data_IF_754304351348
#
_entry.id   IF_754304351348
#
_cell.length_a   1.000
_cell.length_b   1.000
_cell.length_c   1.000
_cell.angle_alpha   90.00
_cell.angle_beta   90.00
_cell.angle_gamma   90.00
#
_symmetry.space_group_name_H-M   'P 1'
#
loop_
_entity.id
_entity.type
_entity.pdbx_description
1 polymer ?
#
# COMPACT_ATOMS: atom_id res chain seq x y z
N UNK A 1 -41.79 -1.16 -11.67
CA UNK A 1 -41.28 -0.55 -10.56
C UNK A 1 -40.47 0.60 -10.96
N UNK A 2 -40.27 2.21 -11.26
CA UNK A 2 -39.30 2.62 -11.40
C UNK A 2 -38.32 3.07 -9.89
N UNK A 3 -39.01 3.03 -8.71
CA UNK A 3 -37.76 2.58 -7.68
C UNK A 3 -37.24 1.12 -7.48
N UNK A 4 -37.61 0.15 -8.01
CA UNK A 4 -37.12 -1.17 -8.40
C UNK A 4 -35.91 -1.04 -9.36
N UNK A 5 -35.72 -0.65 -10.63
CA UNK A 5 -34.59 0.02 -11.57
C UNK A 5 -33.69 0.76 -10.47
N UNK A 6 -34.05 1.39 -9.97
CA UNK A 6 -33.13 3.02 -9.18
C UNK A 6 -32.14 1.99 -8.55
N UNK A 7 -32.78 1.02 -7.13
CA UNK A 7 -31.94 0.30 -6.64
C UNK A 7 -31.26 -0.33 -7.59
N UNK A 8 -31.84 -0.90 -8.32
CA UNK A 8 -30.85 -1.90 -9.35
C UNK A 8 -29.55 -1.43 -9.76
N UNK A 9 -29.66 -0.18 -10.25
CA UNK A 9 -28.40 0.47 -10.29
C UNK A 9 -27.71 1.04 -9.66
N UNK A 10 -28.09 1.44 -8.50
CA UNK A 10 -27.19 1.70 -7.25
C UNK A 10 -26.56 0.72 -6.82
N UNK A 11 -27.01 -0.57 -6.87
CA UNK A 11 -26.14 -1.82 -6.35
C UNK A 11 -24.92 -2.33 -7.86
N UNK A 12 -25.27 -1.84 -8.58
CA UNK A 12 -24.45 -2.38 -9.69
C UNK A 12 -23.64 -1.65 -9.79
N UNK A 13 -23.62 0.02 -9.56
CA UNK A 13 -22.83 0.79 -9.56
C UNK A 13 -21.92 0.69 -8.37
N UNK A 14 -22.44 0.11 -7.31
CA UNK A 14 -21.45 -0.45 -5.94
C UNK A 14 -20.53 -1.29 -6.51
N UNK A 15 -21.43 -2.11 -6.76
CA UNK A 15 -20.26 -3.31 -7.34
C UNK A 15 -19.05 -2.97 -8.84
N UNK A 16 -19.18 -2.30 -9.36
CA UNK A 16 -18.40 -1.46 -10.35
C UNK A 16 -17.41 -0.46 -9.09
N UNK A 17 -17.82 -0.20 -8.20
CA UNK A 17 -16.52 0.66 -7.62
C UNK A 17 -15.75 -0.39 -6.59
N UNK A 18 -16.70 -1.50 -6.43
CA UNK A 18 -15.53 -2.69 -5.93
C UNK A 18 -14.58 -3.13 -6.59
N UNK A 19 -14.83 -3.29 -8.05
CA UNK A 19 -14.15 -3.83 -8.87
C UNK A 19 -12.90 -2.84 -9.16
N UNK A 20 -13.33 -1.66 -8.91
CA UNK A 20 -12.22 -0.45 -9.05
C UNK A 20 -11.31 -0.40 -7.98
N UNK A 21 -12.07 -0.73 -7.14
CA UNK A 21 -11.07 -0.68 -5.96
C UNK A 21 -9.79 -1.51 -6.08
N UNK A 22 -10.20 -2.84 -6.12
CA UNK A 22 -9.53 -4.12 -6.17
C UNK A 22 -8.60 -3.86 -7.38
N UNK A 23 -8.97 -3.48 -8.54
CA UNK A 23 -8.08 -3.43 -9.46
C UNK A 23 -6.91 -2.15 -9.47
N UNK A 24 -7.35 -1.19 -8.66
CA UNK A 24 -6.27 0.27 -8.02
C UNK A 24 -5.49 -0.38 -7.14
N UNK A 25 -6.36 -1.37 -5.61
CA UNK A 25 -5.39 -1.88 -4.87
C UNK A 25 -4.00 -2.82 -5.54
N UNK A 26 -4.05 -4.00 -6.76
CA UNK A 26 -3.65 -4.50 -7.42
C UNK A 26 -2.63 -3.59 -8.12
N UNK A 27 -2.81 -2.59 -8.55
CA UNK A 27 -1.97 -1.81 -9.60
C UNK A 27 -0.74 -1.38 -8.59
N UNK A 28 -1.54 -0.53 -6.79
CA UNK A 28 -0.23 -0.65 -5.96
C UNK A 28 0.51 -1.49 -5.76
N UNK A 29 0.22 -2.50 -5.17
CA UNK A 29 0.84 -3.68 -4.59
C UNK A 29 1.96 -4.08 -5.66
N UNK A 30 1.59 -3.77 -6.87
CA UNK A 30 2.67 -4.53 -7.86
C UNK A 30 3.45 -2.96 -8.10
N UNK A 31 3.01 -1.43 -7.79
CA UNK A 31 4.28 -0.32 -8.34
C UNK A 31 4.29 0.34 -7.10
N UNK A 32 3.82 0.33 -6.17
CA UNK A 32 4.09 0.83 -5.10
C UNK A 32 4.68 1.89 -4.86
N UNK A 33 4.06 2.69 -6.11
CA UNK A 33 4.23 4.27 -5.98
C UNK A 33 3.06 5.03 -4.99
N UNK A 34 3.47 6.02 -4.98
CA UNK A 34 2.77 7.01 -3.93
C UNK A 34 1.41 7.66 -4.71
N UNK A 35 1.61 7.48 -6.17
CA UNK A 35 0.24 7.89 -7.21
C UNK A 35 -0.21 6.68 -7.18
N UNK A 36 0.03 5.77 -6.73
CA UNK A 36 -1.10 4.30 -7.06
C UNK A 36 -1.40 3.94 -5.96
N UNK A 37 -0.84 4.68 -4.74
CA UNK A 37 -1.33 4.38 -3.35
C UNK A 37 -2.15 5.33 -3.22
N UNK A 38 -2.45 6.37 -3.87
CA UNK A 38 -3.60 8.02 -3.44
C UNK A 38 -4.48 7.07 -4.58
N UNK A 39 -4.00 6.43 -5.78
CA UNK A 39 -5.60 5.97 -6.73
C UNK A 39 -6.32 5.05 -5.78
N UNK A 40 -5.17 4.44 -5.25
CA UNK A 40 -6.29 3.16 -4.73
C UNK A 40 -7.00 3.79 -3.24
N UNK A 41 -6.66 4.89 -2.53
CA UNK A 41 -7.35 5.23 -1.58
C UNK A 41 -8.54 5.74 -1.97
N UNK A 42 -8.72 6.61 -2.70
CA UNK A 42 -9.30 7.43 -3.55
C UNK A 42 -10.36 6.39 -3.59
N UNK A 43 -10.16 5.12 -4.60
CA UNK A 43 -11.18 4.17 -4.98
C UNK A 43 -12.11 3.63 -4.05
N UNK A 44 -11.40 3.43 -2.80
CA UNK A 44 -12.13 3.05 -1.04
C UNK A 44 -13.12 4.23 -0.82
N UNK A 45 -12.60 5.82 -0.82
CA UNK A 45 -13.38 6.81 -0.22
C UNK A 45 -14.58 6.49 -1.46
N UNK A 46 -14.46 6.77 -2.89
CA UNK A 46 -15.79 6.67 -3.73
C UNK A 46 -17.12 5.68 -3.49
N UNK A 47 -16.60 4.28 -3.26
CA UNK A 47 -16.66 2.88 -2.98
C UNK A 47 -17.72 3.66 -1.47
N UNK A 48 -16.77 3.88 -0.41
CA UNK A 48 -17.83 4.55 0.92
C UNK A 48 -19.00 5.30 0.63
N UNK A 49 -18.32 6.86 -0.31
CA UNK A 49 -19.34 7.26 -0.91
C UNK A 49 -20.93 6.66 -1.64
N UNK A 50 -20.75 6.01 -2.34
CA UNK A 50 -21.36 4.78 -3.08
C UNK A 50 -22.18 4.13 -2.10
N UNK A 51 -21.84 3.85 -1.35
CA UNK A 51 -22.37 2.56 0.10
C UNK A 51 -23.21 3.90 1.05
N UNK A 52 -22.60 4.39 1.35
CA UNK A 52 -24.00 5.51 1.75
C UNK A 52 -25.08 5.88 1.15
N UNK A 53 -24.33 6.46 -0.17
CA UNK A 53 -25.58 7.01 -1.00
C UNK A 53 -26.66 5.89 -1.36
N UNK A 54 -26.44 4.50 -1.23
CA UNK A 54 -27.63 3.52 -1.40
C UNK A 54 -27.82 3.43 -0.17
N UNK A 55 -27.61 3.19 0.88
CA UNK A 55 -28.01 3.18 2.22
C UNK A 55 -29.58 4.01 2.46
N UNK A 56 -29.27 5.55 1.82
CA UNK A 56 -30.42 5.56 1.97
C UNK A 56 -31.53 5.39 1.04
N UNK A 57 -31.58 4.16 0.13
CA UNK A 57 -32.69 4.32 -0.94
C UNK A 57 -32.78 2.42 -0.31
N UNK A 58 -32.34 2.07 0.38
CA UNK A 58 -32.60 0.63 0.79
C UNK A 58 -33.66 0.64 1.96
N UNK A 59 -34.58 -0.40 1.77
CA UNK A 59 -35.26 -1.19 3.23
C UNK A 59 -34.56 -1.96 3.79
N UNK A 60 -35.03 -1.37 5.01
CA UNK A 60 -34.28 -2.30 6.58
C UNK A 60 -33.50 -3.54 6.15
N UNK A 61 -34.02 -4.44 5.86
CA UNK A 61 -33.33 -5.84 5.60
C UNK A 61 -32.05 -5.87 4.62
N UNK A 62 -32.31 -4.98 3.88
CA UNK A 62 -30.73 -4.92 2.73
C UNK A 62 -29.85 -3.87 3.44
N UNK A 63 -30.16 -3.09 4.72
CA UNK A 63 -29.28 -2.08 4.92
C UNK A 63 -28.43 -3.14 5.97
N UNK A 64 -28.56 -3.70 6.93
CA UNK A 64 -28.00 -4.73 7.08
C UNK A 64 -27.22 -5.52 6.16
N UNK A 65 -27.32 -6.01 5.20
CA UNK A 65 -26.31 -6.53 4.63
C UNK A 65 -25.09 -6.06 3.74
N UNK A 66 -25.80 -4.47 3.41
CA UNK A 66 -24.73 -3.35 3.38
C UNK A 66 -23.77 -2.98 4.59
N UNK A 67 -24.30 -3.06 5.60
CA UNK A 67 -23.44 -2.85 6.69
C UNK A 67 -22.38 -3.57 7.03
N UNK A 68 -22.94 -5.03 6.65
CA UNK A 68 -21.84 -6.01 7.30
C UNK A 68 -20.48 -6.21 5.86
N UNK A 69 -21.22 -5.86 4.84
CA UNK A 69 -20.18 -5.49 3.80
C UNK A 69 -19.60 -4.42 3.64
N UNK A 70 -20.18 -3.31 4.36
CA UNK A 70 -19.14 -1.96 4.77
C UNK A 70 -18.37 -2.42 6.03
N UNK A 71 -18.42 -2.97 6.88
CA UNK A 71 -17.50 -3.38 7.79
C UNK A 71 -16.57 -4.64 7.48
N UNK A 72 -16.73 -5.26 6.31
CA UNK A 72 -15.90 -6.20 5.60
C UNK A 72 -14.89 -5.25 4.67
N UNK A 73 -15.19 -4.18 4.27
CA UNK A 73 -14.31 -3.73 3.06
C UNK A 73 -13.37 -2.56 4.41
N UNK A 74 -13.95 -2.47 5.39
CA UNK A 74 -13.12 -1.56 6.52
C UNK A 74 -12.02 -2.49 6.57
N UNK A 75 -12.27 -4.12 6.98
CA UNK A 75 -11.36 -4.29 7.02
C UNK A 75 -10.22 -4.93 5.99
N UNK A 76 -10.83 -4.83 5.07
CA UNK A 76 -9.72 -4.62 3.67
C UNK A 76 -8.88 -3.55 3.72
N UNK A 77 -9.27 -2.06 3.94
CA UNK A 77 -8.78 -1.00 3.81
C UNK A 77 -7.73 -1.31 5.00
N UNK A 78 -7.70 -1.30 5.50
CA UNK A 78 -6.53 -1.75 7.50
C UNK A 78 -5.57 -2.66 6.79
N UNK A 79 -5.89 -3.92 6.28
CA UNK A 79 -4.80 -4.71 5.92
C UNK A 79 -4.14 -3.92 4.33
N UNK A 80 -4.72 -3.35 3.36
CA UNK A 80 -3.93 -2.24 2.67
C UNK A 80 -2.85 -1.61 3.16
N UNK A 81 -3.24 -0.81 4.67
CA UNK A 81 -2.62 0.36 5.12
C UNK A 81 -1.30 -0.53 5.90
N UNK A 82 -1.61 -1.81 6.52
CA UNK A 82 -0.76 -2.65 6.97
C UNK A 82 0.08 -3.08 6.00
N UNK A 83 -0.11 -3.10 4.75
CA UNK A 83 0.86 -3.07 3.46
C UNK A 83 2.03 -2.03 3.17
N UNK A 84 0.67 -0.78 3.36
CA UNK A 84 1.52 0.38 2.95
C UNK A 84 2.70 1.13 4.15
N UNK A 85 2.53 0.51 5.29
CA UNK A 85 3.48 0.61 6.24
C UNK A 85 4.51 -0.60 6.07
N UNK A 86 4.49 -1.78 5.40
CA UNK A 86 5.39 -2.56 5.28
C UNK A 86 6.26 -2.23 4.26
N UNK A 87 5.56 -1.61 3.05
CA UNK A 87 6.95 -1.12 2.07
C UNK A 87 7.30 -0.05 2.33
N UNK A 88 6.70 1.07 3.60
CA UNK A 88 7.67 1.74 4.15
C UNK A 88 8.85 1.44 4.69
N UNK A 89 8.77 0.50 5.37
CA UNK A 89 9.46 -0.09 6.44
C UNK A 89 10.78 -1.06 5.52
N UNK A 90 10.24 -1.31 4.27
CA UNK A 90 10.88 -1.96 4.09
C UNK A 90 12.32 -0.92 3.20
N UNK A 91 11.49 -0.28 2.59
CA UNK A 91 12.39 0.95 2.07
C UNK A 91 13.37 1.67 3.19
N UNK A 92 12.76 1.73 4.34
CA UNK A 92 14.34 2.37 5.42
C UNK A 92 14.93 1.09 5.53
N UNK A 93 14.64 0.02 5.43
CA UNK A 93 15.69 -0.84 5.48
C UNK A 93 17.11 -1.16 4.63
N UNK A 94 16.28 -1.03 2.72
CA UNK A 94 16.73 -1.21 2.03
C UNK A 94 18.34 0.37 1.62
N UNK A 95 17.89 1.09 2.52
CA UNK A 95 18.85 2.46 2.40
C UNK A 95 19.33 2.56 3.64
N UNK A 96 19.26 1.77 5.06
CA UNK A 96 19.90 1.40 5.80
C UNK A 96 21.23 0.35 5.45
N UNK A 97 20.62 -0.59 4.96
CA UNK A 97 21.66 -1.62 4.39
C UNK A 97 22.82 -0.78 3.26
N UNK A 98 22.34 0.12 2.41
CA UNK A 98 22.73 0.53 1.40
C UNK A 98 24.16 1.57 2.07
N UNK A 99 23.82 2.65 3.42
CA UNK A 99 24.40 2.89 4.18
C UNK A 99 25.46 2.52 4.39
N UNK A 100 25.15 1.22 5.43
CA UNK A 100 26.13 0.14 5.87
C UNK A 100 26.71 -0.63 5.23
N UNK A 101 26.83 -1.10 3.78
CA UNK A 101 27.10 -1.40 2.48
C UNK A 101 28.60 -0.32 2.22
N UNK A 102 27.76 0.94 2.23
CA UNK A 102 28.75 2.03 1.84
C UNK A 102 30.11 2.16 2.71
N UNK A 103 30.01 2.03 4.22
CA UNK A 103 30.71 2.27 5.35
C UNK A 103 31.72 1.00 5.57
N UNK A 104 31.36 -0.06 5.65
CA UNK A 104 31.89 -1.35 5.27
C UNK A 104 33.12 -1.47 4.02
N UNK A 105 32.71 -0.50 3.07
CA UNK A 105 33.80 -0.74 1.84
C UNK A 105 34.75 0.10 2.51
N UNK A 106 34.04 1.59 2.91
CA UNK A 106 35.41 2.38 2.96
C UNK A 106 36.21 2.06 4.35
N UNK A 107 35.95 0.91 5.03
CA UNK A 107 36.92 0.47 6.76
C UNK A 107 37.61 -0.53 5.73
N UNK A 108 37.05 -1.05 4.93
CA UNK A 108 38.22 -2.07 4.04
C UNK A 108 39.16 -1.64 2.87
N UNK A 109 38.55 -0.65 2.43
CA UNK A 109 40.05 0.19 2.04
C UNK A 109 40.71 0.89 2.89
N UNK A 110 40.41 0.83 3.94
CA UNK A 110 41.14 2.16 4.75
C UNK A 110 42.11 1.06 5.65
N UNK A 111 41.72 0.04 5.96
CA UNK A 111 42.33 -1.56 6.70
C UNK A 111 43.56 -1.66 5.63
N UNK A 112 42.96 -2.00 4.36
CA UNK A 112 43.88 -2.44 3.21
C UNK A 112 44.92 -1.70 2.76
N UNK A 113 44.81 0.54 3.15
CA UNK A 113 45.93 0.78 2.94
C UNK A 113 46.70 0.70 4.25
N UNK A 114 46.00 0.81 5.32
CA UNK A 114 47.20 0.61 6.39
C UNK A 114 47.77 -0.42 6.63
N UNK A 115 47.18 -1.40 6.08
CA UNK A 115 48.05 -2.70 5.81
C UNK A 115 49.24 -2.72 4.80
N UNK A 116 49.15 -1.97 4.19
CA UNK A 116 50.20 -1.95 2.59
C UNK A 116 51.22 -0.87 3.44
N UNK A 117 50.97 0.15 4.07
CA UNK A 117 51.89 1.22 4.53
C UNK A 117 52.88 0.66 5.67
N UNK A 118 51.84 -0.64 6.48
CA UNK A 118 52.97 -1.24 7.30
C UNK A 118 53.79 -1.83 6.78
N UNK A 119 53.30 -2.87 5.47
CA UNK A 119 54.42 -3.71 5.12
C UNK A 119 55.67 -3.06 4.46
N UNK A 120 55.62 -2.01 3.99
CA UNK A 120 56.21 -0.95 3.30
C UNK A 120 57.52 -0.31 4.19
N UNK A 121 57.10 -0.32 5.38
CA UNK A 121 57.92 0.08 6.49
C UNK A 121 58.72 -0.31 7.16
N UNK A 122 58.14 -1.83 7.22
CA UNK A 122 59.05 -3.02 7.39
C UNK A 122 60.10 -3.34 6.70
N UNK A 123 59.85 -3.31 5.00
CA UNK A 123 60.79 -3.25 4.04
C UNK A 123 62.07 -2.11 3.61
N UNK A 124 61.54 -1.78 4.48
CA UNK A 124 62.58 -0.41 4.82
C UNK A 124 63.59 -0.35 5.84
N UNK A 125 63.32 -0.96 6.91
CA UNK A 125 64.20 -1.37 7.91
C UNK A 125 64.96 -2.33 7.52
#
# INVERSE_FOLDING_TARGET
>A
DPQALQRSRAVADLHQQLLMVRYQVRGYVFERSDKAEQAAFAAFDALLQAATTLRGQLPGEADAALEQAMGSLQGYRGGIEQFRAGVIRTRQAQQAMQSSTQDMARAGRTLTEAGRQLRESTASR
#
